data_IF_257835742575
#
_entry.id   IF_257835742575
#
_cell.length_a   1.000
_cell.length_b   1.000
_cell.length_c   1.000
_cell.angle_alpha   90.00
_cell.angle_beta   90.00
_cell.angle_gamma   90.00
#
_symmetry.space_group_name_H-M   'P 1'
#
loop_
_entity.id
_entity.type
_entity.pdbx_description
1 polymer ?
#
# COMPACT_ATOMS: atom_id res chain seq x y z
N UNK A 1 -3.47 -52.60 32.30
CA UNK A 1 -3.38 -51.06 32.16
C UNK A 1 -2.09 -50.75 31.33
N UNK A 2 -0.79 -51.70 31.31
CA UNK A 2 0.70 -50.78 30.84
C UNK A 2 0.45 -50.53 29.42
N UNK A 3 -0.60 -51.31 28.25
CA UNK A 3 -0.12 -51.19 26.95
C UNK A 3 -1.22 -50.55 26.54
N UNK A 4 -2.46 -50.12 27.24
CA UNK A 4 -3.30 -49.05 27.18
C UNK A 4 -2.44 -47.50 27.21
N UNK A 5 -1.71 -47.31 28.38
CA UNK A 5 -0.72 -46.52 28.41
C UNK A 5 -0.09 -45.97 27.33
N UNK A 6 0.56 -46.87 26.84
CA UNK A 6 1.46 -47.18 26.82
C UNK A 6 1.19 -46.43 24.65
N UNK A 7 0.19 -47.41 24.45
CA UNK A 7 -0.71 -46.65 23.17
C UNK A 7 -1.27 -45.52 23.43
N UNK A 8 -2.01 -44.80 24.30
CA UNK A 8 -1.68 -43.47 24.79
C UNK A 8 -1.04 -42.55 24.12
N UNK A 9 0.03 -42.61 24.89
CA UNK A 9 0.64 -42.02 24.55
C UNK A 9 1.98 -42.18 23.24
N UNK A 10 1.77 -43.36 22.88
CA UNK A 10 2.10 -43.49 21.32
C UNK A 10 1.00 -42.61 20.22
N UNK A 11 -0.04 -42.80 20.58
CA UNK A 11 -0.94 -41.99 19.82
C UNK A 11 -1.31 -40.07 19.98
N UNK A 12 -0.71 -40.25 21.30
CA UNK A 12 -0.36 -38.93 21.86
C UNK A 12 0.54 -37.90 20.84
N UNK A 13 1.64 -38.76 21.06
CA UNK A 13 3.12 -38.19 20.25
C UNK A 13 2.96 -38.15 18.88
N UNK A 14 2.33 -39.37 17.97
CA UNK A 14 1.93 -38.79 16.52
C UNK A 14 0.91 -37.72 16.14
N UNK A 15 0.18 -37.63 17.03
CA UNK A 15 -0.95 -36.80 16.60
C UNK A 15 -0.41 -35.20 16.80
N UNK A 16 0.76 -35.11 17.51
CA UNK A 16 1.68 -33.52 17.82
C UNK A 16 2.31 -33.30 16.77
N UNK A 17 3.30 -34.80 16.40
CA UNK A 17 3.94 -34.99 15.30
C UNK A 17 3.67 -34.40 13.98
N UNK A 18 1.90 -34.76 13.29
CA UNK A 18 1.02 -34.58 13.10
C UNK A 18 0.57 -33.23 13.20
N UNK A 19 0.37 -32.48 13.98
CA UNK A 19 -0.06 -30.95 14.18
C UNK A 19 -0.79 -30.43 13.19
N UNK A 20 0.65 -29.72 12.07
CA UNK A 20 0.58 -28.76 11.37
C UNK A 20 0.04 -29.35 10.01
N UNK A 21 -0.13 -30.38 9.81
CA UNK A 21 -0.84 -31.39 8.89
C UNK A 21 -2.29 -31.19 9.31
N UNK A 22 -2.55 -31.76 10.34
CA UNK A 22 -3.98 -31.38 10.42
C UNK A 22 -4.76 -30.22 10.57
N UNK A 23 -3.86 -29.23 11.07
CA UNK A 23 -4.20 -27.94 11.29
C UNK A 23 -4.41 -27.23 9.59
N UNK A 24 -3.28 -27.73 9.09
CA UNK A 24 -3.75 -27.27 7.54
C UNK A 24 -4.94 -27.81 6.75
N UNK A 25 -4.90 -29.02 6.89
CA UNK A 25 -5.98 -29.43 6.69
C UNK A 25 -7.46 -29.04 6.81
N UNK A 26 -7.46 -28.80 8.05
CA UNK A 26 -8.81 -28.03 8.59
C UNK A 26 -8.73 -25.96 8.11
N UNK A 27 -7.65 -25.61 7.74
CA UNK A 27 -7.36 -24.53 7.24
C UNK A 27 -7.87 -24.69 5.36
N UNK A 28 -7.56 -25.64 5.05
CA UNK A 28 -7.89 -26.08 3.51
C UNK A 28 -9.73 -25.74 3.43
N UNK A 29 -10.41 -26.63 4.44
CA UNK A 29 -11.71 -26.36 4.38
C UNK A 29 -12.29 -25.27 4.86
N UNK A 30 -11.32 -24.60 5.87
CA UNK A 30 -11.86 -22.79 6.20
C UNK A 30 -12.02 -22.23 4.83
N UNK A 31 -10.94 -22.27 4.22
CA UNK A 31 -11.05 -21.42 2.88
C UNK A 31 -11.93 -21.29 1.85
N UNK A 32 -12.02 -23.01 1.86
CA UNK A 32 -12.83 -23.66 0.98
C UNK A 32 -14.52 -23.19 1.22
N UNK A 33 -15.28 -23.69 2.08
CA UNK A 33 -16.45 -22.99 2.82
C UNK A 33 -16.55 -21.87 4.00
N UNK A 34 -15.68 -21.69 4.18
CA UNK A 34 -15.94 -20.13 4.46
C UNK A 34 -15.23 -19.02 3.71
N UNK A 35 -15.08 -19.29 2.53
CA UNK A 35 -15.04 -18.38 0.84
C UNK A 35 -14.09 -17.38 2.01
N UNK A 36 -12.89 -17.43 2.37
CA UNK A 36 -11.59 -16.59 3.12
C UNK A 36 -11.51 -16.13 1.72
N UNK A 37 -10.80 -16.65 0.53
CA UNK A 37 -10.16 -16.25 -0.09
C UNK A 37 -10.49 -17.33 -1.84
N UNK A 38 -10.65 -16.82 -2.92
CA UNK A 38 -10.41 -17.77 -4.31
C UNK A 38 -9.38 -17.76 -5.01
N UNK A 39 -8.97 -18.74 -6.13
CA UNK A 39 -8.05 -18.25 -6.71
C UNK A 39 -8.48 -17.21 -7.30
N UNK A 40 -7.32 -16.30 -7.63
CA UNK A 40 -6.82 -15.52 -8.75
C UNK A 40 -7.61 -14.10 -7.67
N UNK A 41 -7.70 -14.31 -5.91
CA UNK A 41 -8.25 -12.94 -5.10
C UNK A 41 -6.37 -12.86 -4.69
N UNK A 42 -6.43 -11.32 -4.70
CA UNK A 42 -4.55 -10.68 -4.13
C UNK A 42 -5.36 -10.82 -2.42
N UNK A 43 -4.36 -11.50 -1.47
CA UNK A 43 -4.54 -11.84 -0.41
C UNK A 43 -2.80 -11.38 0.03
N UNK A 44 -3.10 -10.61 1.31
CA UNK A 44 -2.15 -11.38 2.24
C UNK A 44 -1.98 -12.03 3.82
N UNK A 45 -1.33 -13.45 3.68
CA UNK A 45 -1.43 -14.51 4.48
C UNK A 45 0.10 -14.89 4.45
N UNK A 46 0.61 -14.85 6.03
CA UNK A 46 1.41 -15.33 6.56
C UNK A 46 2.91 -14.18 6.60
N UNK A 47 2.28 -12.78 6.59
CA UNK A 47 3.13 -11.97 6.48
C UNK A 47 3.59 -11.64 4.01
N UNK A 48 3.14 -12.97 3.38
CA UNK A 48 3.07 -12.66 2.44
C UNK A 48 1.89 -12.26 1.52
N UNK A 49 2.24 -11.06 0.95
CA UNK A 49 1.53 -10.70 -0.30
C UNK A 49 1.23 -11.06 -1.66
N UNK A 50 0.32 -11.12 -2.41
CA UNK A 50 0.21 -11.82 -3.63
C UNK A 50 -0.83 -12.55 -3.82
N UNK A 51 -1.15 -12.84 -5.87
CA UNK A 51 -2.56 -13.28 -6.12
C UNK A 51 -2.51 -14.90 -6.17
N UNK A 52 -3.66 -15.18 -5.30
CA UNK A 52 -3.18 -16.83 -5.08
C UNK A 52 -4.18 -17.13 -6.70
N UNK A 53 -2.52 -18.77 -6.50
CA UNK A 53 -2.84 -19.60 -7.63
C UNK A 53 -3.65 -20.24 -8.37
N UNK A 54 -3.40 -21.14 -6.77
CA UNK A 54 -4.06 -22.33 -6.40
C UNK A 54 -4.38 -22.65 -5.22
N UNK A 55 -4.93 -23.61 -4.73
CA UNK A 55 -5.30 -23.71 -3.36
C UNK A 55 -5.48 -25.61 -3.14
N UNK A 56 -4.21 -25.44 -2.93
CA UNK A 56 -4.30 -27.19 -2.49
C UNK A 56 -4.45 -27.30 -1.04
N UNK A 57 -4.79 -29.13 -0.68
CA UNK A 57 -5.47 -28.94 0.33
C UNK A 57 -4.40 -28.84 2.22
N UNK A 58 -3.54 -28.97 1.79
CA UNK A 58 -2.18 -28.47 3.08
C UNK A 58 -1.94 -27.11 2.74
N UNK A 59 -1.34 -26.64 1.04
CA UNK A 59 -0.77 -24.92 1.26
C UNK A 59 -2.08 -24.55 0.23
N UNK A 60 -1.75 -22.94 0.09
CA UNK A 60 -2.21 -21.95 -0.94
C UNK A 60 -0.66 -21.72 -1.48
N UNK A 61 -0.76 -21.45 -3.06
CA UNK A 61 0.11 -21.43 -4.05
C UNK A 61 -0.22 -19.40 -4.10
N UNK A 62 0.83 -18.90 -3.71
CA UNK A 62 0.98 -17.52 -4.26
C UNK A 62 1.93 -16.98 -5.04
N UNK A 63 1.31 -16.13 -6.12
CA UNK A 63 2.39 -15.61 -6.43
C UNK A 63 2.88 -14.09 -6.05
N UNK A 64 3.72 -14.12 -5.54
CA UNK A 64 4.04 -12.63 -4.62
C UNK A 64 3.86 -11.57 -5.49
N UNK A 65 3.59 -10.10 -4.82
CA UNK A 65 3.74 -8.72 -5.16
C UNK A 65 4.99 -8.12 -4.18
N UNK A 66 5.67 -7.31 -4.40
CA UNK A 66 6.09 -6.19 -3.51
C UNK A 66 7.72 -6.44 -3.44
N UNK A 67 8.33 -6.66 -2.02
CA UNK A 67 9.06 -6.86 -1.49
C UNK A 67 10.52 -5.57 -2.23
N UNK A 68 11.37 -6.02 -3.37
CA UNK A 68 12.42 -5.38 -3.94
C UNK A 68 11.52 -4.66 -5.49
N UNK A 69 9.78 -5.12 -5.57
CA UNK A 69 9.44 -4.30 -6.58
C UNK A 69 8.64 -3.62 -6.03
N UNK A 70 8.49 -1.67 -6.01
CA UNK A 70 7.89 -1.17 -6.01
C UNK A 70 6.34 -1.53 -6.57
N UNK A 71 5.11 -0.96 -6.28
CA UNK A 71 3.73 -0.78 -6.35
C UNK A 71 2.93 -2.41 -6.90
N UNK A 72 3.42 -2.80 -5.63
CA UNK A 72 2.45 -4.12 -6.03
C UNK A 72 2.36 -5.03 -6.75
N UNK A 73 3.42 -4.76 -7.98
CA UNK A 73 4.04 -5.54 -8.99
C UNK A 73 4.29 -7.22 -8.57
N UNK A 74 4.10 -7.91 -9.58
CA UNK A 74 4.51 -9.55 -9.23
C UNK A 74 6.24 -9.35 -9.20
N UNK A 75 7.08 -9.96 -8.28
CA UNK A 75 8.64 -9.96 -8.21
C UNK A 75 9.47 -11.42 -8.75
N UNK A 76 7.96 -12.48 -9.49
CA UNK A 76 8.29 -13.73 -9.84
C UNK A 76 8.42 -14.34 -9.27
N UNK A 77 8.61 -14.35 -7.91
CA UNK A 77 8.40 -15.32 -6.68
C UNK A 77 6.87 -16.03 -5.91
N UNK A 78 7.67 -17.46 -6.33
CA UNK A 78 6.22 -18.25 -6.11
C UNK A 78 6.09 -18.51 -4.36
N UNK A 79 5.23 -18.47 -3.90
CA UNK A 79 5.40 -18.96 -1.96
C UNK A 79 4.31 -20.21 -1.84
N UNK A 80 4.75 -21.10 -1.15
CA UNK A 80 3.71 -22.15 -0.87
C UNK A 80 3.13 -21.37 0.66
N UNK A 81 2.17 -21.05 0.90
CA UNK A 81 1.65 -20.80 2.42
C UNK A 81 1.24 -22.05 2.69
N UNK A 82 1.54 -22.51 4.06
CA UNK A 82 0.43 -23.83 4.88
C UNK A 82 -0.86 -23.08 5.35
N UNK A 83 -2.01 -24.00 5.01
CA UNK A 83 -3.30 -23.37 5.27
C UNK A 83 -3.59 -23.02 6.53
N UNK A 84 -2.91 -23.84 7.33
CA UNK A 84 -2.96 -23.61 8.96
C UNK A 84 -2.68 -21.89 9.27
N UNK A 85 -2.02 -21.00 8.53
CA UNK A 85 -1.87 -19.38 8.92
C UNK A 85 -3.26 -18.95 8.70
N UNK A 86 -4.12 -19.32 8.26
CA UNK A 86 -5.73 -18.80 8.45
C UNK A 86 -6.37 -18.84 9.97
N UNK A 87 -5.58 -19.47 10.80
CA UNK A 87 -6.04 -19.66 12.15
C UNK A 87 -5.20 -18.87 13.13
N UNK A 88 -3.88 -18.73 12.32
CA UNK A 88 -2.42 -18.45 13.52
C UNK A 88 -2.49 -16.82 13.09
N UNK A 89 -3.00 -16.50 11.43
CA UNK A 89 -2.93 -14.86 11.39
C UNK A 89 -4.11 -14.17 10.74
N UNK A 90 -4.63 -12.49 10.47
CA UNK A 90 -5.28 -12.18 9.61
C UNK A 90 -4.93 -12.43 8.24
N UNK A 91 -6.45 -12.68 7.67
CA UNK A 91 -5.73 -12.66 6.18
C UNK A 91 -7.01 -11.54 5.77
N UNK A 92 -5.18 -10.91 5.04
CA UNK A 92 -5.98 -9.47 4.39
C UNK A 92 -6.48 -9.69 2.96
N UNK A 93 -7.45 -9.34 2.45
CA UNK A 93 -8.04 -9.62 0.93
C UNK A 93 -8.60 -8.39 0.15
N UNK A 94 -7.62 -8.62 -0.95
CA UNK A 94 -8.21 -6.76 -1.26
C UNK A 94 -8.96 -6.42 -2.58
N UNK A 95 -9.32 -7.73 -3.05
CA UNK A 95 -10.45 -8.60 -4.37
C UNK A 95 -11.94 -8.81 -4.08
N UNK A 96 -11.71 -9.31 -3.09
CA UNK A 96 -13.30 -10.24 -2.68
C UNK A 96 -14.56 -9.56 -2.94
N UNK A 97 -14.93 -8.71 -2.00
CA UNK A 97 -16.28 -7.83 -2.32
C UNK A 97 -16.26 -6.62 -2.63
N UNK A 98 -15.21 -6.16 -2.44
CA UNK A 98 -14.54 -5.02 -3.22
C UNK A 98 -13.50 -4.75 -4.11
N UNK A 99 -13.39 -5.06 -5.16
CA UNK A 99 -12.33 -4.74 -6.19
C UNK A 99 -11.99 -3.88 -6.75
N UNK A 100 -11.58 -2.44 -5.45
CA UNK A 100 -11.26 -0.99 -5.69
C UNK A 100 -10.66 -1.50 -4.58
N UNK A 101 -10.01 -0.39 -4.22
CA UNK A 101 -9.22 0.17 -2.88
C UNK A 101 -8.84 1.55 -2.78
N UNK A 102 -8.93 2.45 -1.69
CA UNK A 102 -9.13 3.84 -1.09
C UNK A 102 -7.32 3.75 -1.46
N UNK A 103 -6.74 4.38 -2.29
CA UNK A 103 -5.75 4.87 -2.39
C UNK A 103 -5.44 6.59 -2.04
N UNK A 104 -3.97 6.97 -1.63
CA UNK A 104 -3.31 8.60 -1.64
C UNK A 104 -2.88 9.01 -2.57
N UNK A 105 -2.37 9.64 -2.67
CA UNK A 105 -0.81 10.21 -3.28
C UNK A 105 -0.81 11.61 -2.55
N UNK A 106 0.20 11.76 -2.16
CA UNK A 106 0.64 13.42 -1.04
C UNK A 106 1.52 14.19 -2.42
N UNK A 107 0.88 15.45 -2.49
CA UNK A 107 1.77 16.77 -3.60
C UNK A 107 2.05 17.71 -2.34
N UNK A 108 3.60 18.05 -2.02
CA UNK A 108 3.52 19.33 -1.38
C UNK A 108 3.71 20.29 -1.90
N UNK A 109 3.65 21.37 -1.58
CA UNK A 109 3.43 22.78 -2.22
C UNK A 109 4.33 23.74 -1.39
N UNK A 110 4.28 24.60 -1.94
CA UNK A 110 5.35 25.36 -1.74
C UNK A 110 4.52 26.80 -0.92
N UNK A 111 5.51 27.05 0.23
CA UNK A 111 4.12 28.33 1.05
C UNK A 111 4.17 29.76 -0.10
N UNK A 112 3.27 30.38 -0.46
CA UNK A 112 2.83 31.53 -0.90
C UNK A 112 2.71 31.06 -2.60
N UNK A 113 2.31 29.81 -2.75
CA UNK A 113 1.50 29.51 -3.92
C UNK A 113 0.15 29.41 -4.28
N UNK A 114 -0.66 29.89 -5.47
CA UNK A 114 -1.79 29.69 -5.59
C UNK A 114 -2.61 28.39 -4.81
N UNK A 115 -3.68 28.65 -3.64
CA UNK A 115 -3.71 27.27 -2.94
C UNK A 115 -4.93 26.84 -3.86
N UNK A 116 -5.94 28.11 -3.84
CA UNK A 116 -7.33 27.40 -4.78
C UNK A 116 -7.27 27.13 -6.26
N UNK A 117 -6.30 27.46 -6.70
CA UNK A 117 -5.35 26.87 -7.99
C UNK A 117 -5.51 25.35 -7.88
N UNK A 118 -4.05 25.09 -7.14
CA UNK A 118 -3.67 23.78 -6.79
C UNK A 118 -4.88 23.13 -6.51
N UNK A 119 -5.79 22.99 -5.57
CA UNK A 119 -6.93 22.55 -5.44
C UNK A 119 -7.63 22.17 -6.67
N UNK A 120 -8.03 23.13 -7.10
CA UNK A 120 -8.89 22.64 -8.03
C UNK A 120 -8.70 21.90 -9.18
N UNK A 121 -7.13 22.00 -9.54
CA UNK A 121 -6.13 21.51 -10.99
C UNK A 121 -6.55 19.81 -10.38
N UNK A 122 -6.10 19.03 -9.00
CA UNK A 122 -5.69 18.50 -8.54
C UNK A 122 -7.37 17.36 -8.60
N UNK A 123 -7.82 17.99 -8.00
CA UNK A 123 -9.60 17.45 -7.98
C UNK A 123 -10.17 17.55 -9.33
N UNK A 124 -9.88 18.27 -10.46
CA UNK A 124 -9.64 17.91 -11.97
C UNK A 124 -9.22 16.88 -12.47
N UNK A 125 -7.41 16.40 -12.04
CA UNK A 125 -7.03 15.61 -11.98
C UNK A 125 -7.65 14.08 -11.91
N UNK A 126 -7.76 14.30 -10.26
CA UNK A 126 -8.30 13.28 -9.99
C UNK A 126 -9.73 12.71 -10.69
N UNK A 127 -10.65 13.27 -10.90
CA UNK A 127 -11.90 13.25 -11.58
C UNK A 127 -11.40 13.03 -13.04
N UNK A 128 -10.64 12.96 -13.52
CA UNK A 128 -10.50 12.47 -14.97
C UNK A 128 -9.70 11.11 -15.02
N UNK A 129 -8.78 10.94 -13.97
CA UNK A 129 -8.22 9.85 -13.84
C UNK A 129 -8.80 9.17 -13.22
N UNK A 130 -9.85 8.82 -12.48
CA UNK A 130 -10.05 7.99 -11.35
C UNK A 130 -12.14 8.30 -11.46
N UNK A 131 -12.53 8.98 -12.11
CA UNK A 131 -14.03 9.20 -12.26
C UNK A 131 -14.81 8.23 -13.22
N UNK A 132 -14.40 7.11 -13.77
CA UNK A 132 -15.18 6.68 -14.09
C UNK A 132 -15.14 4.78 -13.53
N UNK A 133 -14.13 5.03 -12.77
CA UNK A 133 -14.00 3.99 -11.95
C UNK A 133 -15.12 4.50 -10.63
N UNK A 134 -14.71 5.11 -10.22
CA UNK A 134 -15.71 5.90 -9.17
C UNK A 134 -17.42 5.60 -9.16
N UNK A 135 -17.51 6.27 -10.66
CA UNK A 135 -19.27 5.73 -10.79
C UNK A 135 -19.41 4.58 -11.34
N UNK A 136 -19.06 3.83 -11.51
CA UNK A 136 -18.58 2.29 -11.53
C UNK A 136 -18.84 1.35 -10.40
N UNK A 137 -18.47 2.24 -9.64
CA UNK A 137 -18.01 1.11 -8.10
C UNK A 137 -19.26 1.75 -7.19
N UNK A 138 -19.76 2.78 -7.32
CA UNK A 138 -21.01 3.78 -6.92
C UNK A 138 -22.12 2.78 -6.31
N UNK A 139 -22.76 1.79 -7.15
CA UNK A 139 -23.35 0.65 -6.90
C UNK A 139 -23.09 -0.24 -5.98
N UNK A 140 -21.62 -1.06 -6.45
CA UNK A 140 -21.28 -1.75 -5.84
C UNK A 140 -21.03 -1.21 -4.12
N UNK A 141 -20.75 -0.15 -3.93
CA UNK A 141 -20.59 0.15 -3.05
C UNK A 141 -21.78 0.35 -2.25
N UNK A 142 -22.79 0.72 -2.65
CA UNK A 142 -24.20 1.31 -2.13
C UNK A 142 -24.81 0.01 -1.50
N UNK A 143 -24.59 -1.06 -2.38
CA UNK A 143 -24.99 -2.58 -2.07
C UNK A 143 -23.93 -3.37 -0.82
N UNK A 144 -23.07 -2.90 -0.39
CA UNK A 144 -22.02 -3.52 0.65
C UNK A 144 -22.33 -2.64 1.83
N UNK A 145 -22.74 -1.27 1.73
CA UNK A 145 -23.02 -0.78 3.04
C UNK A 145 -24.37 -0.94 3.38
N UNK A 146 -25.53 -1.42 2.57
CA UNK A 146 -26.95 -1.94 2.69
C UNK A 146 -26.20 -3.49 3.37
N UNK A 147 -25.29 -4.13 2.98
CA UNK A 147 -25.26 -5.77 3.29
C UNK A 147 -24.68 -5.77 5.05
N UNK A 148 -23.81 -4.64 5.37
CA UNK A 148 -23.06 -4.44 6.10
C UNK A 148 -23.16 -3.33 7.39
N UNK A 149 -23.88 -2.23 6.98
CA UNK A 149 -24.72 -1.61 7.64
C UNK A 149 -23.26 -0.24 8.04
N UNK A 150 -22.23 -0.27 6.66
CA UNK A 150 -20.84 0.48 6.93
C UNK A 150 -21.88 1.95 6.90
N UNK A 151 -20.26 2.97 7.21
CA UNK A 151 -20.88 4.43 6.64
C UNK A 151 -20.74 4.58 5.19
N UNK A 152 -21.52 6.42 4.98
CA UNK A 152 -21.11 6.35 3.54
C UNK A 152 -19.99 7.09 3.16
N UNK A 153 -18.74 6.30 2.49
CA UNK A 153 -17.68 6.57 2.29
C UNK A 153 -17.87 7.63 0.89
N UNK A 154 -17.12 8.52 0.58
CA UNK A 154 -17.14 9.12 -0.70
C UNK A 154 -16.20 8.03 -1.63
N UNK A 155 -16.87 7.69 -2.91
CA UNK A 155 -15.79 6.82 -3.89
C UNK A 155 -15.59 8.02 -5.06
N UNK A 156 -16.15 9.09 -4.92
CA UNK A 156 -15.51 9.98 -5.48
C UNK A 156 -13.85 10.86 -5.33
N UNK A 157 -13.17 11.48 -5.81
CA UNK A 157 -11.93 11.56 -5.77
C UNK A 157 -11.72 13.11 -4.85
N UNK A 158 -11.12 12.89 -3.66
CA UNK A 158 -11.50 14.28 -2.81
C UNK A 158 -10.20 14.75 -2.17
N UNK A 159 -9.85 16.24 -2.67
CA UNK A 159 -8.60 16.74 -2.23
C UNK A 159 -8.43 17.09 -0.69
N UNK A 160 -8.04 16.66 0.10
CA UNK A 160 -7.45 17.92 1.26
C UNK A 160 -6.20 17.95 1.53
N UNK A 161 -6.30 18.82 2.67
CA UNK A 161 -4.48 19.93 2.83
C UNK A 161 -4.17 19.90 4.55
N UNK A 162 -3.03 20.03 4.60
CA UNK A 162 -2.41 19.76 6.08
C UNK A 162 -1.36 21.02 6.40
N UNK A 163 -1.41 22.45 6.33
CA UNK A 163 0.15 23.11 6.65
C UNK A 163 1.37 22.45 7.39
N UNK A 164 2.09 22.07 6.96
CA UNK A 164 3.58 21.18 7.66
C UNK A 164 4.26 22.67 7.43
N UNK A 165 5.45 22.23 8.80
CA UNK A 165 6.28 23.30 8.92
C UNK A 165 7.18 23.97 7.24
N UNK A 166 7.26 23.45 6.70
CA UNK A 166 8.01 23.60 5.30
C UNK A 166 7.17 23.73 3.99
N UNK A 167 5.95 23.19 4.14
CA UNK A 167 4.70 23.39 3.11
C UNK A 167 3.76 22.85 3.24
N UNK A 168 2.89 23.12 2.11
CA UNK A 168 1.51 22.48 2.41
C UNK A 168 1.08 21.63 1.40
N UNK A 169 0.94 20.75 2.38
CA UNK A 169 0.58 19.00 1.91
C UNK A 169 -0.78 18.48 1.09
N UNK A 170 -1.31 18.75 0.23
CA UNK A 170 -2.28 18.25 -0.45
C UNK A 170 -2.41 16.57 -0.54
N UNK A 171 -3.39 16.09 -0.10
CA UNK A 171 -3.49 14.53 -0.19
C UNK A 171 -4.62 14.53 -1.38
N UNK A 172 -4.34 14.01 -2.33
CA UNK A 172 -5.44 13.23 -3.01
C UNK A 172 -5.47 11.66 -3.07
N UNK A 173 -7.43 11.49 -2.37
CA UNK A 173 -7.43 9.84 -2.15
C UNK A 173 -8.58 10.08 -3.46
N UNK A 174 -8.29 8.87 -3.92
CA UNK A 174 -9.22 8.30 -5.40
C UNK A 174 -8.94 6.51 -4.84
N UNK A 175 -10.34 6.27 -5.82
CA UNK A 175 -10.67 4.40 -5.65
C UNK A 175 -9.68 4.55 -6.57
N UNK A 176 -9.09 3.00 -6.49
CA UNK A 176 -8.53 2.66 -7.78
C UNK A 176 -8.53 0.70 -7.86
N UNK A 177 -8.25 0.19 -8.96
CA UNK A 177 -8.44 -0.96 -8.90
C UNK A 177 -7.09 -1.80 -8.38
N UNK A 178 -6.94 -2.78 -7.43
CA UNK A 178 -5.67 -3.37 -6.98
C UNK A 178 -4.70 -3.74 -7.52
N UNK A 179 -4.82 -3.90 -9.05
CA UNK A 179 -3.80 -4.10 -9.61
C UNK A 179 -3.05 -3.22 -10.75
N UNK A 180 -3.63 -1.88 -10.59
CA UNK A 180 -3.60 -0.68 -11.66
C UNK A 180 -2.97 0.45 -10.26
N UNK A 181 -2.89 -0.02 -9.31
CA UNK A 181 -2.34 1.39 -8.17
C UNK A 181 -0.71 2.37 -8.69
N UNK A 182 0.26 1.39 -9.22
CA UNK A 182 1.18 1.54 -9.43
C UNK A 182 1.14 2.63 -11.30
N UNK A 183 -0.23 2.08 -11.88
CA UNK A 183 -0.15 2.76 -13.32
C UNK A 183 -0.90 4.05 -13.06
N UNK A 184 -2.31 3.93 -12.09
CA UNK A 184 -2.99 5.06 -11.83
C UNK A 184 -2.24 6.18 -10.92
N UNK A 185 -1.05 5.83 -10.06
CA UNK A 185 -0.31 6.64 -9.29
C UNK A 185 0.63 7.60 -10.32
N UNK A 186 1.04 7.15 -11.30
CA UNK A 186 2.22 7.73 -12.75
C UNK A 186 1.28 8.47 -13.42
N UNK A 187 -0.21 7.94 -14.12
CA UNK A 187 -1.07 8.77 -14.84
C UNK A 187 -1.46 10.08 -13.75
N UNK A 188 -1.91 9.96 -12.40
CA UNK A 188 -1.88 11.37 -11.73
C UNK A 188 -0.66 12.17 -11.78
N UNK A 189 0.34 11.87 -11.35
CA UNK A 189 1.56 12.42 -11.02
C UNK A 189 1.80 13.36 -12.13
N UNK A 190 1.56 12.35 -13.55
CA UNK A 190 2.33 12.99 -15.17
C UNK A 190 1.02 13.82 -15.41
N UNK A 191 -0.07 13.99 -15.30
CA UNK A 191 -1.21 15.02 -15.23
C UNK A 191 -1.08 16.14 -14.55
N UNK A 192 -0.81 15.96 -13.20
CA UNK A 192 -0.37 17.11 -12.40
C UNK A 192 0.85 17.79 -12.69
N UNK A 193 1.80 17.16 -12.91
CA UNK A 193 3.45 18.17 -13.33
C UNK A 193 2.90 18.97 -14.61
N UNK A 194 2.21 17.99 -15.45
CA UNK A 194 2.33 18.74 -16.70
C UNK A 194 0.97 19.96 -16.77
N UNK A 195 -0.04 19.98 -15.39
CA UNK A 195 -0.69 21.18 -15.75
C UNK A 195 -0.34 22.14 -14.30
N UNK A 196 0.38 21.91 -13.66
CA UNK A 196 1.40 22.61 -12.15
C UNK A 196 2.43 23.44 -13.43
N UNK A 197 2.91 23.14 -14.29
CA UNK A 197 4.16 23.69 -14.98
C UNK A 197 3.79 24.67 -15.82
N UNK A 198 2.08 24.56 -16.51
CA UNK A 198 1.37 25.19 -17.32
C UNK A 198 1.11 26.48 -16.40
N UNK A 199 0.83 26.42 -15.16
CA UNK A 199 0.48 28.03 -14.14
C UNK A 199 1.59 28.92 -14.18
N UNK A 200 2.54 28.55 -15.25
CA UNK A 200 3.57 29.59 -15.23
C UNK A 200 4.09 29.95 -13.29
N UNK A 201 4.53 29.22 -12.53
CA UNK A 201 5.04 29.59 -11.38
C UNK A 201 3.90 30.05 -10.25
N UNK A 202 2.21 29.64 -10.72
CA UNK A 202 1.51 30.42 -9.51
C UNK A 202 1.77 29.16 -8.86
N UNK A 203 2.23 27.70 -8.79
CA UNK A 203 1.84 26.77 -8.26
C UNK A 203 3.28 26.13 -7.98
N UNK A 204 3.70 25.85 -7.42
CA UNK A 204 5.38 25.18 -6.84
C UNK A 204 5.22 24.49 -6.06
N UNK A 205 6.10 23.47 -6.38
CA UNK A 205 6.77 21.60 -5.79
C UNK A 205 7.14 22.82 -4.49
N UNK A 206 7.22 22.24 -3.63
CA UNK A 206 8.51 22.19 -2.04
C UNK A 206 8.97 21.25 -2.29
N UNK A 207 10.44 21.63 -2.10
CA UNK A 207 11.36 21.06 -1.65
C UNK A 207 11.89 21.03 0.15
N UNK A 208 12.17 20.08 0.64
CA UNK A 208 12.60 20.10 2.14
C UNK A 208 13.71 21.52 2.15
N UNK A 209 13.23 22.47 3.00
CA UNK A 209 13.90 23.64 3.04
C UNK A 209 14.53 23.81 4.63
N UNK A 210 16.11 24.29 4.86
CA UNK A 210 16.44 24.10 6.17
C UNK A 210 16.35 25.61 6.50
N UNK A 211 16.13 25.74 7.66
CA UNK A 211 16.55 27.61 8.02
C UNK A 211 17.63 27.13 8.81
N UNK A 212 19.04 28.19 8.31
CA UNK A 212 20.34 28.52 8.94
C UNK A 212 19.62 29.70 10.46
N UNK A 213 19.54 29.06 11.92
CA UNK A 213 19.16 29.64 12.49
C UNK A 213 20.13 30.50 13.24
N UNK A 214 21.42 29.91 13.20
CA UNK A 214 22.85 30.52 13.71
C UNK A 214 24.08 29.96 12.73
N UNK A 215 24.63 30.86 12.06
CA UNK A 215 26.04 30.75 11.33
C UNK A 215 26.89 31.11 12.20
N UNK A 216 27.83 29.92 12.92
CA UNK A 216 29.35 30.42 13.52
C UNK A 216 30.25 31.13 12.77
N UNK A 217 30.31 32.79 13.46
CA UNK A 217 31.56 33.39 12.70
C UNK A 217 33.05 32.84 12.11
N UNK A 218 33.35 32.49 10.89
CA UNK A 218 34.76 31.29 10.99
C UNK A 218 35.69 32.60 10.38
N UNK A 219 36.70 33.11 11.65
CA UNK A 219 37.45 33.98 11.03
C UNK A 219 38.69 33.29 10.15
N UNK A 220 38.97 33.38 9.04
CA UNK A 220 40.11 32.58 8.23
C UNK A 220 41.11 33.74 8.27
N UNK A 221 41.97 33.33 8.96
CA UNK A 221 43.38 33.89 8.95
C UNK A 221 44.17 33.28 7.39
N UNK A 222 43.96 34.48 6.27
CA UNK A 222 44.96 34.11 5.15
C UNK A 222 46.15 34.52 5.90
N UNK A 223 46.99 33.36 6.00
CA UNK A 223 48.67 33.31 6.18
C UNK A 223 49.45 33.20 5.06
N UNK A 224 49.89 34.91 4.53
CA UNK A 224 50.69 35.22 3.29
C UNK A 224 52.01 34.02 3.29
N UNK A 225 52.21 33.24 2.46
CA UNK A 225 53.60 32.67 2.69
C UNK A 225 54.60 33.15 1.55
N UNK A 226 55.14 34.17 3.31
CA UNK A 226 56.36 34.71 2.68
C UNK A 226 57.76 33.93 2.82
N UNK A 227 57.78 33.25 1.55
CA UNK A 227 58.70 32.04 1.35
C UNK A 227 59.24 32.64 -0.50
N UNK A 228 59.82 33.53 -0.27
CA UNK A 228 60.24 33.83 -1.96
C UNK A 228 61.74 34.56 -1.30
N UNK A 229 62.77 34.16 -1.00
CA UNK A 229 63.97 34.66 -1.48
C UNK A 229 64.93 33.83 -0.39
N UNK A 230 66.03 33.50 -0.82
CA UNK A 230 67.44 33.25 -0.43
C UNK A 230 68.15 32.09 -1.25
N UNK A 231 69.09 32.60 -2.32
CA UNK A 231 69.95 32.22 -2.54
C UNK A 231 70.07 30.75 -3.85
#
# INVERSE_FOLDING_TARGET
GGLTVALGVAGAGIAFALQEVIVSFAGWIAITFGAFYKTGDRIQLGGIKGDVMDIGVLRTTIMETGQWVDGDLYNGRIVFVANSFVYKEPVFNYSRDFPFLWDEIKIPIKYGSNYELAKQIFEQVGKEVAGDLSQRSLEKWKALQNKYRLEDAQTDAMVSLIANDNWVEYTLRYIVNYKRRRATKTELFTQILKRVDATQGQIRFASATFELVDAPEFQVKISEDKDGKGN
#
